data_IF_456839513958
#
_entry.id   IF_456839513958
#
_cell.length_a   1.000
_cell.length_b   1.000
_cell.length_c   1.000
_cell.angle_alpha   90.00
_cell.angle_beta   90.00
_cell.angle_gamma   90.00
#
_symmetry.space_group_name_H-M   'P 1'
#
loop_
_entity.id
_entity.type
_entity.pdbx_description
1 polymer ?
#
# COMPACT_ATOMS: atom_id res chain seq x y z
N UNK A 1 17.58 -12.33 13.72
CA UNK A 1 16.64 -13.50 13.34
C UNK A 1 16.91 -13.39 11.92
N UNK A 2 17.29 -14.69 10.86
CA UNK A 2 17.64 -14.38 9.37
C UNK A 2 16.19 -14.36 9.08
N UNK A 3 16.14 -13.39 7.80
CA UNK A 3 14.75 -13.05 6.89
C UNK A 3 14.54 -14.12 6.40
N UNK A 4 13.06 -14.19 6.38
CA UNK A 4 12.79 -15.21 5.89
C UNK A 4 11.78 -14.90 4.77
N UNK A 5 11.28 -13.39 4.52
CA UNK A 5 10.90 -13.32 3.34
C UNK A 5 11.50 -11.81 2.32
N UNK A 6 11.55 -12.00 1.39
CA UNK A 6 12.53 -10.86 0.48
C UNK A 6 11.54 -10.09 -0.08
N UNK A 7 10.45 -10.32 -0.05
CA UNK A 7 9.21 -9.01 -0.23
C UNK A 7 7.58 -9.66 0.57
N UNK A 8 7.15 -8.64 1.18
CA UNK A 8 5.90 -8.39 1.56
C UNK A 8 5.27 -7.53 1.13
N UNK A 9 4.28 -7.75 0.38
CA UNK A 9 2.96 -6.82 -0.25
C UNK A 9 1.63 -6.65 0.96
N UNK A 10 1.15 -5.31 1.42
CA UNK A 10 0.41 -4.76 2.06
C UNK A 10 -0.72 -4.17 0.94
N UNK A 11 -1.61 -5.40 -0.10
CA UNK A 11 -2.39 -4.78 -1.21
C UNK A 11 -3.71 -4.54 -0.63
N UNK A 12 -4.68 -2.98 0.03
CA UNK A 12 -5.25 -2.76 -0.02
C UNK A 12 -6.21 -3.63 1.58
N UNK A 13 -4.94 -3.43 2.39
CA UNK A 13 -5.19 -4.00 3.59
C UNK A 13 -6.22 -3.90 4.39
N UNK A 14 -7.32 -4.60 4.79
CA UNK A 14 -8.12 -4.15 5.65
C UNK A 14 -7.57 -4.24 7.19
N UNK A 15 -6.62 -3.72 7.55
CA UNK A 15 -6.23 -3.79 8.51
C UNK A 15 -5.90 -1.97 9.64
N UNK A 16 -6.11 -1.56 10.37
CA UNK A 16 -5.93 -0.03 11.18
C UNK A 16 -4.81 0.03 10.67
N UNK A 17 -5.11 1.72 10.42
CA UNK A 17 -3.82 2.34 10.02
C UNK A 17 -2.38 2.80 10.85
N UNK A 18 -2.60 2.17 12.03
CA UNK A 18 -1.80 2.31 13.14
C UNK A 18 -1.13 0.70 13.31
N UNK A 19 -1.65 -0.20 12.13
CA UNK A 19 -0.70 -1.69 12.16
C UNK A 19 0.73 -2.03 12.45
N UNK A 20 1.14 -0.89 11.88
CA UNK A 20 3.14 -1.02 11.38
C UNK A 20 3.64 -0.23 12.34
N UNK A 21 2.67 0.06 13.60
CA UNK A 21 3.36 0.93 15.01
C UNK A 21 2.97 0.31 16.16
N UNK A 22 1.74 -0.82 15.97
CA UNK A 22 1.43 -1.56 17.28
C UNK A 22 2.36 -2.73 17.27
N UNK A 23 3.08 -3.19 18.60
CA UNK A 23 3.82 -4.50 18.65
C UNK A 23 3.00 -5.56 18.82
N UNK A 24 2.14 -5.83 19.17
CA UNK A 24 0.20 -6.46 19.17
C UNK A 24 0.17 -6.87 17.67
N UNK A 25 0.39 -5.91 16.88
CA UNK A 25 -0.02 -6.06 15.42
C UNK A 25 1.51 -6.29 14.24
N UNK A 26 1.35 -5.86 13.47
CA UNK A 26 1.90 -6.02 12.16
C UNK A 26 3.86 -5.06 12.11
N UNK A 27 3.90 -4.10 13.37
CA UNK A 27 5.13 -3.77 14.14
C UNK A 27 6.64 -4.23 13.42
N UNK A 28 6.46 -5.28 13.56
CA UNK A 28 7.26 -6.49 13.80
C UNK A 28 7.71 -7.17 12.23
N UNK A 29 6.70 -6.98 11.49
CA UNK A 29 7.07 -7.65 10.11
C UNK A 29 8.31 -7.16 9.44
N UNK A 30 8.72 -5.64 9.32
CA UNK A 30 10.10 -5.30 9.03
C UNK A 30 10.94 -6.37 9.54
N UNK A 31 11.18 -7.16 10.67
CA UNK A 31 12.25 -7.72 10.86
C UNK A 31 11.91 -9.12 10.27
N UNK A 32 11.41 -9.26 9.60
CA UNK A 32 10.81 -11.04 8.86
C UNK A 32 11.31 -10.49 7.11
N UNK A 33 10.78 -9.65 7.00
CA UNK A 33 11.43 -9.42 5.25
C UNK A 33 12.26 -8.40 5.11
N UNK A 34 13.00 -8.21 4.03
CA UNK A 34 13.93 -7.77 3.26
C UNK A 34 13.14 -5.95 3.16
N UNK A 35 12.29 -6.37 2.41
CA UNK A 35 11.17 -5.21 2.13
C UNK A 35 9.68 -5.40 2.71
N UNK A 36 9.17 -4.03 2.65
CA UNK A 36 7.80 -4.26 2.85
C UNK A 36 7.23 -3.05 1.77
N UNK A 37 5.97 -3.45 1.10
CA UNK A 37 5.77 -3.18 0.14
C UNK A 37 4.22 -2.22 0.87
N UNK A 38 3.28 -1.13 1.13
CA UNK A 38 1.90 -0.77 1.22
C UNK A 38 1.70 -0.10 -0.23
N UNK A 39 0.60 -0.58 -1.07
CA UNK A 39 -0.36 0.01 -1.64
C UNK A 39 -1.83 0.33 -1.25
N UNK A 40 -2.10 1.75 -1.15
CA UNK A 40 -3.11 2.17 -0.78
C UNK A 40 -3.68 2.77 -1.72
N UNK A 41 -5.35 3.33 -1.66
CA UNK A 41 -6.41 4.01 -2.46
C UNK A 41 -7.14 4.77 -2.00
N UNK A 42 -7.08 6.13 -1.50
CA UNK A 42 -7.81 6.82 -1.08
C UNK A 42 -9.46 6.86 -1.11
N UNK A 43 -9.76 6.34 -2.62
CA UNK A 43 -11.12 5.75 -3.44
C UNK A 43 -11.47 4.73 -3.13
N UNK A 44 -10.35 4.07 -2.35
CA UNK A 44 -11.17 2.26 -2.00
C UNK A 44 -12.27 2.07 -0.78
N UNK A 45 -13.54 2.12 -1.59
CA UNK A 45 -15.14 2.61 -1.38
C UNK A 45 -15.26 0.74 -0.30
N UNK A 46 -14.51 0.30 -0.31
CA UNK A 46 -15.06 -1.25 0.61
C UNK A 46 -14.08 -0.90 1.48
N UNK A 47 -13.05 -0.35 1.83
CA UNK A 47 -12.11 -0.46 3.07
C UNK A 47 -13.01 1.16 3.78
N UNK A 48 -13.68 1.65 3.06
CA UNK A 48 -14.09 3.37 3.54
C UNK A 48 -15.44 2.69 4.34
N UNK A 49 -15.89 2.07 3.59
CA UNK A 49 -17.26 0.83 4.10
C UNK A 49 -17.33 0.10 5.43
N UNK A 50 -15.82 -0.28 5.05
CA UNK A 50 -15.30 -1.24 6.72
C UNK A 50 -15.22 -0.31 7.80
N UNK A 51 -14.80 0.97 7.57
CA UNK A 51 -14.48 1.83 8.31
C UNK A 51 -15.73 2.63 9.26
N UNK A 52 -16.65 2.96 8.61
CA UNK A 52 -18.26 3.31 8.60
C UNK A 52 -19.01 2.62 9.63
N UNK A 53 -18.59 0.68 9.39
CA UNK A 53 -19.51 -0.08 9.91
C UNK A 53 -18.64 -0.28 11.61
N UNK A 54 -17.62 -0.19 11.24
CA UNK A 54 -16.46 -0.73 12.64
C UNK A 54 -16.14 0.55 13.48
N UNK A 55 -16.47 1.61 13.41
CA UNK A 55 -15.99 2.57 14.36
C UNK A 55 -15.07 2.91 14.55
N UNK A 56 -14.25 2.27 13.43
CA UNK A 56 -12.77 2.51 13.70
C UNK A 56 -11.76 3.17 13.04
N UNK A 57 -10.19 3.43 13.45
CA UNK A 57 -9.18 4.01 12.59
C UNK A 57 -9.38 4.08 11.14
N UNK A 58 -8.80 4.95 10.66
CA UNK A 58 -8.86 4.60 9.06
C UNK A 58 -7.97 3.43 8.88
N UNK A 59 -8.09 2.67 7.54
CA UNK A 59 -7.84 1.82 7.39
C UNK A 59 -5.97 1.97 5.98
N UNK A 60 -5.53 1.13 6.76
CA UNK A 60 -3.76 1.23 6.00
C UNK A 60 -4.18 1.07 5.03
N UNK A 61 -4.97 0.48 3.80
CA UNK A 61 -5.54 0.17 2.44
C UNK A 61 -5.95 1.10 1.87
N UNK A 62 -6.52 2.43 2.65
CA UNK A 62 -6.99 3.27 1.93
C UNK A 62 -6.31 5.03 2.58
N UNK A 63 -5.59 4.96 3.41
CA UNK A 63 -5.21 5.94 4.40
C UNK A 63 -3.66 5.99 3.86
N UNK A 64 -2.78 4.80 3.90
CA UNK A 64 -1.78 4.41 4.51
C UNK A 64 -1.46 4.39 5.92
N UNK A 65 -0.12 4.45 6.26
CA UNK A 65 0.26 4.36 7.96
C UNK A 65 -0.54 6.18 8.89
N UNK A 66 -0.64 5.65 9.37
CA UNK A 66 -1.25 6.87 10.52
C UNK A 66 -0.39 8.18 10.63
N UNK A 67 1.14 7.17 10.76
CA UNK A 67 2.46 8.36 11.15
C UNK A 67 3.80 7.77 10.34
N UNK A 68 4.20 8.62 9.66
CA UNK A 68 5.10 8.55 9.16
C UNK A 68 6.78 8.54 10.27
N UNK A 69 6.38 8.65 11.16
CA UNK A 69 7.47 8.92 12.16
C UNK A 69 8.09 7.44 12.58
N UNK A 70 8.97 7.47 12.22
CA UNK A 70 10.02 6.06 12.87
C UNK A 70 9.52 4.53 12.14
N UNK A 71 9.03 5.10 10.73
CA UNK A 71 8.62 4.07 10.13
C UNK A 71 9.95 3.82 9.48
N UNK A 72 9.99 2.27 9.54
CA UNK A 72 11.50 1.60 9.16
C UNK A 72 11.61 1.79 7.20
N UNK A 73 12.46 2.34 6.65
CA UNK A 73 13.25 2.38 5.67
C UNK A 73 12.50 1.67 4.25
N UNK A 74 12.81 0.19 5.27
CA UNK A 74 12.62 -0.89 4.31
C UNK A 74 10.84 -0.87 4.01
N UNK A 75 9.91 0.00 4.45
CA UNK A 75 8.63 -0.12 4.14
C UNK A 75 8.32 1.14 3.02
N UNK A 76 8.33 0.93 1.78
CA UNK A 76 7.40 1.51 1.01
C UNK A 76 6.38 1.67 0.79
N UNK A 77 5.97 2.97 0.89
CA UNK A 77 4.46 3.55 0.57
C UNK A 77 4.81 3.60 -0.85
N UNK A 78 3.09 3.09 -1.53
CA UNK A 78 2.93 3.49 -3.25
C UNK A 78 1.17 3.70 -2.40
N UNK A 79 1.12 4.97 -3.54
CA UNK A 79 -0.23 5.43 -3.48
C UNK A 79 -0.86 5.25 -4.97
N UNK A 80 -2.04 4.55 -5.16
CA UNK A 80 -2.35 4.29 -6.20
C UNK A 80 -3.54 4.92 -6.41
N UNK A 81 -3.54 6.20 -5.97
CA UNK A 81 -5.11 7.04 -5.98
C UNK A 81 -5.37 7.32 -7.67
N UNK A 82 -4.39 7.52 -8.45
CA UNK A 82 -4.83 7.92 -9.65
C UNK A 82 -5.59 7.00 -11.00
N UNK A 83 -4.84 5.44 -10.40
CA UNK A 83 -5.26 4.53 -11.15
C UNK A 83 -6.23 3.66 -10.53
N UNK A 84 -6.41 3.42 -9.42
CA UNK A 84 -7.28 3.02 -8.61
C UNK A 84 -8.90 3.32 -8.94
N UNK A 85 -8.88 4.73 -9.96
CA UNK A 85 -10.16 4.95 -10.44
C UNK A 85 -10.32 4.29 -12.04
N UNK A 86 -11.56 3.12 -11.66
CA UNK A 86 -11.94 2.42 -13.16
C UNK A 86 -13.50 2.99 -13.05
N UNK A 87 -13.85 3.23 -14.11
CA UNK A 87 -15.38 3.80 -14.54
C UNK A 87 -16.20 2.45 -13.48
N UNK A 88 -17.36 3.55 -13.23
CA UNK A 88 -18.35 2.88 -12.13
C UNK A 88 -18.94 1.69 -12.72
N UNK A 89 -18.16 1.00 -12.28
CA UNK A 89 -19.18 -0.66 -12.46
C UNK A 89 -19.43 -0.63 -11.41
N UNK A 90 -20.76 -0.70 -10.98
CA UNK A 90 -21.54 -1.18 -9.70
C UNK A 90 -20.90 -2.33 -8.53
N UNK A 91 -20.14 -3.20 -9.60
CA UNK A 91 -19.69 -4.35 -8.72
C UNK A 91 -18.25 -4.19 -8.35
N UNK A 92 -17.51 -3.24 -8.93
CA UNK A 92 -15.97 -2.72 -8.44
C UNK A 92 -16.29 -1.54 -7.57
N UNK A 93 -15.94 -1.84 -6.68
CA UNK A 93 -15.81 -0.97 -5.01
C UNK A 93 -14.54 -0.61 -4.97
N UNK A 94 -13.59 -0.28 -5.88
CA UNK A 94 -12.40 0.32 -6.52
C UNK A 94 -11.45 -0.46 -5.36
N UNK A 95 -11.72 -1.55 -5.16
CA UNK A 95 -10.54 -2.41 -4.12
C UNK A 95 -10.06 -3.77 -4.55
N UNK A 96 -10.49 -3.92 -5.91
CA UNK A 96 -9.60 -4.65 -6.76
C UNK A 96 -8.20 -4.45 -7.73
N UNK A 97 -7.99 -3.14 -7.50
CA UNK A 97 -7.31 -1.96 -8.62
C UNK A 97 -5.96 -3.40 -8.00
N UNK A 98 -5.44 -3.46 -7.41
CA UNK A 98 -4.48 -4.08 -7.17
C UNK A 98 -4.39 -5.55 -8.30
N UNK A 99 -5.07 -6.26 -8.64
CA UNK A 99 -4.98 -7.34 -9.23
C UNK A 99 -5.61 -7.10 -10.74
N UNK A 100 -6.32 -5.92 -11.39
CA UNK A 100 -6.83 -5.40 -12.48
C UNK A 100 -6.33 -4.07 -12.67
N UNK A 101 -5.74 -3.30 -12.39
CA UNK A 101 -5.41 -2.29 -12.86
C UNK A 101 -3.89 -2.50 -13.55
N UNK A 102 -3.28 -2.35 -14.80
CA UNK A 102 -1.98 -3.01 -15.50
C UNK A 102 -0.82 -2.05 -14.97
N UNK A 103 -1.26 -0.84 -14.86
CA UNK A 103 -0.19 -0.29 -14.11
C UNK A 103 0.62 -0.73 -12.97
N UNK A 104 -0.55 -1.15 -11.91
CA UNK A 104 0.32 -1.86 -10.66
C UNK A 104 0.67 -3.33 -10.58
N UNK A 105 0.00 -3.90 -11.81
CA UNK A 105 0.39 -4.96 -12.14
C UNK A 105 2.11 -4.85 -12.25
N UNK A 106 2.29 -4.10 -13.07
CA UNK A 106 3.35 -3.80 -14.01
C UNK A 106 4.88 -3.38 -12.70
N UNK A 107 3.98 -2.46 -11.64
CA UNK A 107 5.22 -1.84 -11.01
C UNK A 107 5.12 -2.91 -9.64
N UNK A 108 4.58 -3.82 -9.51
CA UNK A 108 4.74 -5.25 -8.57
C UNK A 108 5.59 -6.22 -9.29
N UNK A 109 5.84 -6.04 -10.73
CA UNK A 109 6.70 -6.74 -11.21
C UNK A 109 7.68 -6.66 -11.14
N UNK A 110 8.24 -5.36 -11.46
CA UNK A 110 9.49 -4.40 -11.15
C UNK A 110 10.10 -4.69 -9.45
N UNK A 111 8.85 -4.45 -8.66
CA UNK A 111 9.56 -4.94 -7.95
C UNK A 111 10.48 -6.31 -7.53
N UNK A 112 8.89 -7.57 -7.90
CA UNK A 112 9.50 -8.79 -7.71
C UNK A 112 11.18 -9.13 -9.02
N UNK A 113 10.93 -8.10 -10.00
CA UNK A 113 12.42 -8.47 -10.54
C UNK A 113 13.71 -8.32 -9.76
N UNK A 114 13.48 -7.16 -8.48
CA UNK A 114 14.30 -6.26 -8.03
C UNK A 114 14.96 -5.20 -8.11
N UNK A 115 14.08 -4.72 -8.74
CA UNK A 115 14.49 -3.26 -8.89
C UNK A 115 14.25 -2.03 -7.88
N UNK A 116 15.26 -1.27 -7.61
CA UNK A 116 14.93 -0.30 -6.57
C UNK A 116 13.83 0.59 -6.58
N UNK A 117 13.03 0.99 -5.33
CA UNK A 117 11.82 1.71 -5.47
C UNK A 117 11.84 3.27 -6.12
N UNK A 118 12.65 3.30 -5.98
CA UNK A 118 13.23 4.93 -6.90
C UNK A 118 13.29 4.45 -8.18
N UNK A 119 13.75 3.82 -8.53
CA UNK A 119 14.31 3.43 -10.40
C UNK A 119 12.98 2.35 -10.56
N UNK A 120 11.60 2.09 -10.22
CA UNK A 120 10.51 1.81 -10.87
C UNK A 120 9.77 2.96 -11.74
N UNK A 121 9.91 2.86 -13.06
CA UNK A 121 9.67 3.59 -13.99
C UNK A 121 7.52 3.67 -13.37
N UNK A 122 7.23 5.03 -13.31
CA UNK A 122 5.87 5.24 -13.83
C UNK A 122 6.03 5.92 -11.97
N UNK A 123 6.71 6.01 -11.37
CA UNK A 123 6.73 6.31 -10.29
C UNK A 123 6.75 7.66 -9.91
N UNK A 124 6.02 8.36 -9.11
CA UNK A 124 6.57 10.14 -8.80
C UNK A 124 6.80 10.19 -6.85
N UNK A 125 7.90 10.69 -6.74
CA UNK A 125 7.93 10.61 -5.16
C UNK A 125 7.57 12.02 -4.71
N UNK A 126 6.43 11.50 -3.52
CA UNK A 126 6.03 12.48 -2.62
C UNK A 126 6.64 13.45 -1.53
N UNK A 127 7.31 13.84 -1.32
CA UNK A 127 8.37 13.82 -0.08
C UNK A 127 7.10 14.30 1.22
N UNK A 128 6.56 14.93 1.27
CA UNK A 128 5.42 15.32 2.35
C UNK A 128 4.68 14.27 2.84
N UNK A 129 4.87 12.83 2.12
CA UNK A 129 4.02 11.61 2.19
C UNK A 129 4.77 10.75 2.42
N UNK A 130 6.19 10.93 2.13
CA UNK A 130 7.17 9.64 2.40
C UNK A 130 6.91 8.79 1.18
N UNK A 131 5.87 8.93 0.19
CA UNK A 131 5.08 7.80 -0.68
C UNK A 131 5.47 7.71 -2.31
N UNK A 132 5.49 7.20 -3.25
CA UNK A 132 5.66 6.80 -4.14
C UNK A 132 4.02 6.86 -4.74
N UNK A 133 3.48 7.78 -5.62
CA UNK A 133 2.77 7.90 -6.84
C UNK A 133 2.32 7.14 -8.20
N UNK A 134 1.64 6.27 -8.42
CA UNK A 134 1.84 5.41 -9.28
C UNK A 134 0.90 6.43 -10.63
N UNK A 135 1.64 6.82 -11.76
CA UNK A 135 0.64 7.51 -12.65
C UNK A 135 -0.21 6.93 -13.44
N UNK A 136 -1.02 6.93 -13.63
CA UNK A 136 -2.46 6.30 -14.58
C UNK A 136 -1.46 6.65 -16.17
N UNK A 137 -1.76 5.54 -17.15
CA UNK A 137 -1.20 5.80 -18.50
C UNK A 137 -2.34 6.35 -19.37
#
# INVERSE_FOLDING_TARGET
MPRVLQNVFLMAADEDNDTLELADKMARLPELAEAVHVYYCANDRALIISDTTKGNPDRLGSTGPRTLTNLPHKITLVDCRDVCETKPDISDVRHQYYRKRPEVIADVRQVLAGMAPDQIPNRTYVAEKRSYRIGAR
#
